data_IF_767364996869
#
_entry.id   IF_767364996869
#
_cell.length_a   1.000
_cell.length_b   1.000
_cell.length_c   1.000
_cell.angle_alpha   90.00
_cell.angle_beta   90.00
_cell.angle_gamma   90.00
#
_symmetry.space_group_name_H-M   'P 1'
#
loop_
_entity.id
_entity.type
_entity.pdbx_description
1 polymer ?
#
# COMPACT_ATOMS: atom_id res chain seq x y z
N UNK A 1 15.26 3.03 -2.02
CA UNK A 1 14.33 3.72 -1.38
C UNK A 1 13.75 3.90 -0.04
N UNK A 2 12.63 5.12 0.46
CA UNK A 2 12.29 4.74 1.66
C UNK A 2 11.03 4.93 1.46
N UNK A 3 10.80 4.06 2.13
CA UNK A 3 8.64 3.34 2.74
C UNK A 3 8.21 4.76 3.78
N UNK A 4 7.11 4.94 3.28
CA UNK A 4 6.43 5.65 3.84
C UNK A 4 5.75 5.71 5.42
N UNK A 5 6.02 6.34 6.24
CA UNK A 5 6.29 6.27 8.01
C UNK A 5 5.08 7.57 8.47
N UNK A 6 4.63 6.72 9.82
CA UNK A 6 3.85 8.05 10.23
C UNK A 6 4.60 9.56 10.61
N UNK A 7 5.64 9.08 10.96
CA UNK A 7 6.61 10.65 11.46
C UNK A 7 6.89 11.55 10.15
N UNK A 8 6.81 11.08 8.68
CA UNK A 8 7.23 11.58 7.37
C UNK A 8 5.69 12.07 6.71
N UNK A 9 5.19 10.69 6.44
CA UNK A 9 4.07 10.70 5.36
C UNK A 9 2.78 10.84 6.61
N UNK A 10 2.59 10.48 7.46
CA UNK A 10 1.74 10.40 8.40
C UNK A 10 0.63 9.42 7.91
N UNK A 11 1.51 8.36 7.28
CA UNK A 11 0.88 6.93 7.55
C UNK A 11 2.16 5.89 7.44
N UNK A 12 1.62 4.75 7.32
CA UNK A 12 2.72 3.76 6.77
C UNK A 12 1.57 2.38 5.87
N UNK A 13 2.64 1.65 5.40
CA UNK A 13 1.62 0.32 4.75
C UNK A 13 1.52 -1.03 5.37
N UNK A 14 1.04 -1.47 5.49
CA UNK A 14 0.58 -2.71 6.33
C UNK A 14 1.21 -3.99 5.45
N UNK A 15 1.87 -4.67 6.49
CA UNK A 15 3.00 -6.32 5.24
C UNK A 15 1.43 -7.04 5.23
N UNK A 16 1.36 -7.06 4.03
CA UNK A 16 0.40 -8.38 4.22
C UNK A 16 0.44 -9.38 4.11
N UNK A 17 1.83 -10.26 3.66
CA UNK A 17 2.36 -11.82 4.02
C UNK A 17 2.59 -11.70 5.45
N UNK A 18 2.44 -10.47 6.56
CA UNK A 18 2.35 -10.77 8.05
C UNK A 18 1.04 -11.09 8.23
N UNK A 19 0.33 -10.03 7.86
CA UNK A 19 -1.53 -10.63 7.95
C UNK A 19 -1.45 -11.39 7.34
N UNK A 20 -1.54 -11.82 6.54
CA UNK A 20 -1.42 -13.67 5.26
C UNK A 20 -1.14 -14.70 6.48
N UNK A 21 0.28 -14.72 7.03
CA UNK A 21 0.32 -15.62 8.25
C UNK A 21 -0.13 -15.85 9.34
N UNK A 22 -0.81 -14.60 9.70
CA UNK A 22 -1.71 -14.47 11.19
C UNK A 22 -2.88 -15.22 10.85
N UNK A 23 -3.71 -14.62 9.57
CA UNK A 23 -5.02 -14.74 9.38
C UNK A 23 -5.35 -15.69 8.23
N UNK A 24 -4.83 -16.67 7.72
CA UNK A 24 -4.38 -17.23 6.52
C UNK A 24 -5.75 -18.05 5.86
N UNK A 25 -6.50 -18.18 6.88
CA UNK A 25 -8.18 -18.59 6.08
C UNK A 25 -8.87 -17.48 5.53
N UNK A 26 -8.90 -16.29 6.00
CA UNK A 26 -9.49 -15.54 5.77
C UNK A 26 -8.83 -14.17 5.38
N UNK A 27 -7.68 -13.97 4.93
CA UNK A 27 -6.51 -13.00 4.64
C UNK A 27 -6.04 -13.62 3.52
N UNK A 28 -6.51 -14.23 1.85
CA UNK A 28 -5.67 -14.31 1.15
C UNK A 28 -4.86 -12.72 0.27
N UNK A 29 -4.02 -13.53 -0.10
CA UNK A 29 -3.11 -12.53 -0.94
C UNK A 29 -2.52 -12.92 -2.14
N UNK A 30 -2.25 -12.40 -3.26
CA UNK A 30 -1.83 -13.02 -4.26
C UNK A 30 -0.28 -13.92 -4.23
N UNK A 31 0.08 -14.87 -5.16
CA UNK A 31 1.29 -15.83 -5.11
C UNK A 31 2.83 -14.57 -5.01
N UNK A 32 3.69 -14.93 -4.50
CA UNK A 32 5.16 -14.48 -4.21
C UNK A 32 5.69 -14.07 -5.95
N UNK A 33 5.55 -14.73 -6.71
CA UNK A 33 5.93 -14.58 -8.15
C UNK A 33 5.22 -13.86 -8.54
N UNK A 34 4.23 -13.28 -8.36
CA UNK A 34 2.68 -12.57 -9.05
C UNK A 34 3.45 -11.13 -8.26
N UNK A 35 3.19 -11.34 -7.35
CA UNK A 35 3.99 -9.49 -6.69
C UNK A 35 5.50 -9.10 -6.84
N UNK A 36 6.28 -10.15 -6.92
CA UNK A 36 7.60 -9.95 -7.84
C UNK A 36 7.40 -9.62 -8.93
N UNK A 37 6.89 -9.80 -9.50
CA UNK A 37 7.04 -10.20 -11.23
C UNK A 37 6.31 -8.71 -12.09
N UNK A 38 5.47 -7.53 -11.08
CA UNK A 38 4.62 -6.25 -11.27
C UNK A 38 5.70 -5.57 -12.06
N UNK A 39 4.88 -4.75 -13.03
CA UNK A 39 5.18 -4.04 -14.22
C UNK A 39 4.41 -2.75 -14.06
N UNK A 40 5.41 -1.58 -14.79
CA UNK A 40 4.62 -0.40 -15.05
C UNK A 40 3.41 -0.40 -15.68
N UNK A 41 2.25 -0.01 -15.09
CA UNK A 41 0.75 0.41 -15.81
C UNK A 41 0.03 -1.05 -14.71
N UNK A 42 0.72 -2.06 -14.27
CA UNK A 42 -0.37 -2.87 -13.20
C UNK A 42 -0.82 -1.88 -12.05
N UNK A 43 -1.85 -2.54 -11.83
CA UNK A 43 -3.12 -2.06 -10.49
C UNK A 43 -2.89 -2.54 -9.83
N UNK A 44 -2.63 -2.41 -8.07
CA UNK A 44 -2.09 -3.47 -7.02
C UNK A 44 -2.71 -2.88 -5.58
N UNK A 45 -3.16 -3.72 -5.15
CA UNK A 45 -4.23 -2.60 -3.60
C UNK A 45 -3.01 -3.31 -2.60
N UNK A 46 -2.76 -2.18 -1.76
CA UNK A 46 -2.42 -1.91 -0.67
C UNK A 46 -3.07 -1.52 0.33
N UNK A 47 -2.97 -1.83 1.73
CA UNK A 47 -3.44 -1.19 3.10
C UNK A 47 -2.90 -0.32 3.43
N UNK A 48 -3.00 0.95 3.76
CA UNK A 48 -3.08 2.20 4.32
C UNK A 48 -3.35 2.41 5.60
N UNK A 49 -2.17 2.34 6.80
CA UNK A 49 -2.98 2.74 7.88
C UNK A 49 -2.50 4.19 8.22
N UNK A 50 -3.27 5.30 8.69
CA UNK A 50 -3.05 6.41 8.29
C UNK A 50 -3.49 7.50 9.56
N UNK A 51 -2.96 8.63 10.16
CA UNK A 51 -3.33 9.31 11.39
C UNK A 51 -5.02 9.69 10.41
N UNK A 52 -5.80 9.93 11.36
CA UNK A 52 -6.58 10.94 10.64
C UNK A 52 -7.12 11.96 10.13
N UNK A 53 -6.12 12.75 10.79
CA UNK A 53 -5.29 13.91 10.59
C UNK A 53 -4.07 14.13 10.95
N UNK A 54 -3.25 15.16 10.33
CA UNK A 54 -1.88 15.37 10.51
C UNK A 54 -1.28 15.51 12.52
N UNK A 55 -1.37 14.86 13.01
CA UNK A 55 -0.70 14.48 14.64
C UNK A 55 -1.57 14.04 15.25
N UNK A 56 -2.69 13.08 14.94
CA UNK A 56 -3.75 12.57 15.43
C UNK A 56 -3.45 11.52 15.85
N UNK A 57 -3.62 11.11 17.55
CA UNK A 57 -3.71 9.37 17.90
C UNK A 57 -4.69 8.70 17.10
N UNK A 58 -5.84 9.24 16.44
CA UNK A 58 -6.28 8.14 16.08
C UNK A 58 -6.12 7.72 14.62
N UNK A 59 -6.34 6.55 13.92
CA UNK A 59 -5.76 5.97 12.93
C UNK A 59 -6.85 5.53 11.46
N UNK A 60 -6.96 5.74 10.93
CA UNK A 60 -7.87 5.24 10.06
C UNK A 60 -7.25 3.86 8.76
N UNK A 61 -7.88 2.99 8.75
CA UNK A 61 -6.77 2.07 7.84
C UNK A 61 -8.13 1.82 6.63
N UNK A 62 -7.22 1.63 5.76
CA UNK A 62 -7.99 1.53 4.23
C UNK A 62 -7.34 0.72 3.23
N UNK A 63 -7.96 0.01 1.90
CA UNK A 63 -7.49 -0.76 1.19
C UNK A 63 -7.40 -0.01 -0.34
N UNK A 64 -6.55 0.30 -0.70
CA UNK A 64 -6.58 1.38 -1.77
C UNK A 64 -6.02 0.90 -2.86
N UNK A 65 -6.17 0.88 -3.90
CA UNK A 65 -5.36 0.96 -5.69
C UNK A 65 -4.56 1.69 -5.55
N UNK A 66 -3.40 1.29 -6.82
CA UNK A 66 -2.04 1.90 -6.51
C UNK A 66 -1.61 1.95 -8.10
N UNK A 67 -1.10 2.66 -8.99
CA UNK A 67 -1.18 2.19 -10.57
C UNK A 67 -0.12 2.39 -10.34
N UNK A 68 0.92 0.94 -10.58
CA UNK A 68 2.65 1.27 -10.69
C UNK A 68 3.35 2.25 -11.55
N UNK A 69 4.08 3.09 -11.54
CA UNK A 69 4.58 4.12 -12.37
C UNK A 69 6.04 3.60 -12.53
N UNK A 70 6.70 3.33 -12.05
CA UNK A 70 8.11 2.81 -11.45
C UNK A 70 8.73 1.71 -10.49
N UNK A 71 9.17 0.68 -11.65
CA UNK A 71 9.59 -0.24 -10.74
C UNK A 71 11.25 -0.07 -10.28
N UNK A 72 11.62 -0.98 -9.18
CA UNK A 72 13.09 -0.53 -8.76
C UNK A 72 13.84 -1.93 -7.77
N UNK A 73 14.83 -2.08 -8.04
CA UNK A 73 15.34 -3.70 -7.08
C UNK A 73 14.31 -3.40 -5.95
N UNK A 74 13.87 -4.41 -5.60
CA UNK A 74 12.67 -4.45 -4.43
C UNK A 74 11.82 -3.51 -3.85
N UNK A 75 11.97 -2.65 -4.71
CA UNK A 75 10.61 -1.89 -4.45
C UNK A 75 10.05 -1.52 -5.72
N UNK A 76 8.47 -0.88 -5.41
CA UNK A 76 7.74 -0.14 -6.46
C UNK A 76 7.47 1.20 -6.31
N UNK A 77 7.10 1.81 -6.85
CA UNK A 77 6.66 3.45 -6.80
C UNK A 77 5.40 3.41 -8.11
N UNK A 78 4.23 3.54 -7.37
CA UNK A 78 3.09 3.91 -7.93
C UNK A 78 2.18 4.81 -7.18
N UNK A 79 1.16 5.41 -8.71
CA UNK A 79 0.51 6.60 -8.48
C UNK A 79 -1.04 6.27 -7.59
N UNK A 80 -1.66 6.35 -6.21
CA UNK A 80 -2.31 6.46 -5.94
C UNK A 80 -3.76 6.46 -6.53
N UNK A 81 -4.63 5.56 -6.85
CA UNK A 81 -6.18 5.76 -7.98
C UNK A 81 -7.40 5.50 -6.73
N UNK A 82 -7.01 6.10 -5.92
CA UNK A 82 -8.32 6.53 -4.52
C UNK A 82 -8.07 7.61 -4.05
N UNK A 83 -9.76 8.07 -3.97
CA UNK A 83 -9.40 9.14 -2.67
C UNK A 83 -10.00 8.54 -1.98
N UNK A 84 -8.69 9.25 -0.58
CA UNK A 84 -9.14 8.68 0.62
C UNK A 84 -10.16 9.20 1.99
N UNK A 85 -10.82 8.05 2.51
CA UNK A 85 -12.19 8.69 3.44
C UNK A 85 -11.78 9.01 4.68
N UNK A 86 -10.93 8.68 5.34
CA UNK A 86 -10.93 9.18 6.55
C UNK A 86 -9.84 9.30 6.82
N UNK A 87 -8.63 10.19 5.69
CA UNK A 87 -7.43 10.59 6.62
C UNK A 87 -7.41 11.66 5.34
N UNK A 88 -7.24 13.35 5.55
CA UNK A 88 -6.52 14.24 5.04
C UNK A 88 -4.91 14.64 4.82
N UNK A 89 -4.23 13.45 5.36
CA UNK A 89 -2.82 13.01 5.57
C UNK A 89 -2.13 12.20 3.82
N UNK A 90 -3.43 11.65 2.93
CA UNK A 90 -3.39 11.06 2.10
C UNK A 90 -4.05 11.52 1.22
N UNK A 91 -3.95 11.78 -0.58
CA UNK A 91 -4.84 12.19 -1.29
C UNK A 91 -4.47 11.52 -2.58
N UNK A 92 -5.27 11.39 -3.09
CA UNK A 92 -5.87 10.71 -4.90
C UNK A 92 -4.14 11.23 -5.36
N UNK A 93 -3.66 10.82 -6.62
CA UNK A 93 -2.88 10.85 -6.85
C UNK A 93 -1.19 11.47 -6.88
N UNK A 94 -1.07 10.79 -4.96
CA UNK A 94 0.13 11.27 -4.63
C UNK A 94 0.90 9.77 -5.13
N UNK A 95 2.10 10.44 -5.07
CA UNK A 95 2.91 8.56 -5.67
C UNK A 95 3.64 8.26 -4.24
N UNK A 96 3.09 6.61 -3.91
CA UNK A 96 3.73 5.75 -2.98
C UNK A 96 4.41 5.18 -3.30
N UNK A 97 5.82 4.63 -2.25
CA UNK A 97 6.75 4.10 -2.57
C UNK A 97 6.29 2.45 -1.28
N UNK A 98 6.52 1.10 -2.16
CA UNK A 98 6.05 -0.05 -1.36
C UNK A 98 7.01 -1.06 -2.11
N UNK A 99 6.94 -1.90 -1.27
CA UNK A 99 7.40 -3.59 -2.11
C UNK A 99 6.21 -4.38 -1.61
N UNK A 100 6.94 -5.59 -2.62
CA UNK A 100 5.89 -7.21 -2.66
C UNK A 100 4.88 -6.84 -1.66
N UNK A 101 5.84 -7.75 -0.34
CA UNK A 101 4.89 -8.18 0.76
C UNK A 101 3.83 -6.96 1.16
N UNK A 102 3.97 -5.36 0.59
CA UNK A 102 2.74 -4.93 0.92
C UNK A 102 1.37 -4.97 0.27
N UNK A 103 1.85 -5.84 -1.06
CA UNK A 103 0.48 -6.15 -2.03
C UNK A 103 -0.48 -7.34 -1.62
N UNK A 104 -1.77 -6.70 -1.58
CA UNK A 104 -2.77 -8.02 -1.03
C UNK A 104 -3.81 -8.13 -1.97
N UNK A 105 -3.67 -7.26 -3.25
CA UNK A 105 -4.61 -7.89 -4.20
C UNK A 105 -3.86 -7.12 -5.63
N UNK A 106 -4.03 -8.11 -6.88
CA UNK A 106 -3.40 -7.06 -8.41
C UNK A 106 -5.13 -7.32 -8.98
N UNK A 107 -5.21 -6.20 -10.24
CA UNK A 107 -6.31 -6.18 -10.88
C UNK A 107 -5.96 -6.73 -12.32
N UNK A 108 -6.97 -7.61 -12.67
CA UNK A 108 -6.81 -8.35 -14.00
C UNK A 108 -7.39 -7.80 -15.45
#
# INVERSE_FOLDING_TARGET
>A
MILPTYEREHYQLDNGEELNKEYPDTFWIPEKEDRESLKVGDLVKLIFSMEENIGSDEVSVERMWVEITDVYPNYYKGKLDNDPAGSDCVQCGQLVTFQACHVIDIYE
#
